data_IF_174459464251
#
_entry.id   IF_174459464251
#
_cell.length_a   1.000
_cell.length_b   1.000
_cell.length_c   1.000
_cell.angle_alpha   90.00
_cell.angle_beta   90.00
_cell.angle_gamma   90.00
#
_symmetry.space_group_name_H-M   'P 1'
#
loop_
_entity.id
_entity.type
_entity.pdbx_description
1 polymer ?
#
# COMPACT_ATOMS: atom_id res chain seq x y z
N UNK A 1 -9.89 -22.56 -19.59
CA UNK A 1 -9.71 -21.73 -21.05
C UNK A 1 -10.06 -20.27 -20.88
N UNK A 2 -9.20 -19.47 -21.27
CA UNK A 2 -8.94 -18.32 -20.61
C UNK A 2 -9.60 -17.82 -19.24
N UNK A 3 -8.65 -18.69 -18.33
CA UNK A 3 -9.08 -18.51 -16.94
C UNK A 3 -10.26 -18.96 -16.26
N UNK A 4 -11.06 -19.57 -17.10
CA UNK A 4 -12.25 -20.24 -16.62
C UNK A 4 -11.71 -22.17 -16.71
N UNK A 5 -11.72 -22.47 -15.34
CA UNK A 5 -11.37 -24.43 -15.14
C UNK A 5 -12.75 -24.83 -16.05
N UNK A 6 -12.37 -26.03 -17.26
CA UNK A 6 -13.63 -26.93 -17.50
C UNK A 6 -12.81 -27.86 -17.03
N UNK A 7 -13.67 -29.23 -17.28
CA UNK A 7 -13.48 -30.23 -17.88
C UNK A 7 -13.64 -30.82 -19.10
N UNK A 8 -13.01 -31.26 -20.29
CA UNK A 8 -13.57 -31.76 -21.14
C UNK A 8 -13.55 -33.54 -21.36
N UNK A 9 -14.80 -33.59 -21.93
CA UNK A 9 -15.31 -35.01 -22.19
C UNK A 9 -15.90 -35.34 -23.28
N UNK A 10 -15.47 -36.20 -23.66
CA UNK A 10 -15.97 -36.63 -24.88
C UNK A 10 -15.60 -38.23 -25.76
N UNK A 11 -16.00 -38.25 -26.45
CA UNK A 11 -15.30 -39.80 -27.19
C UNK A 11 -14.92 -39.49 -28.89
N UNK A 12 -14.46 -40.11 -29.40
CA UNK A 12 -14.09 -40.61 -30.85
C UNK A 12 -14.16 -42.05 -30.96
N UNK A 13 -14.37 -42.02 -32.11
CA UNK A 13 -14.71 -43.12 -33.32
C UNK A 13 -13.24 -43.46 -33.80
N UNK A 14 -12.78 -44.52 -33.65
CA UNK A 14 -11.41 -45.23 -34.31
C UNK A 14 -10.75 -45.63 -35.70
N UNK A 15 -12.31 -45.99 -36.06
CA UNK A 15 -12.60 -46.10 -37.38
C UNK A 15 -12.20 -44.79 -38.65
N UNK A 16 -13.98 -44.52 -37.83
CA UNK A 16 -14.15 -42.60 -38.60
C UNK A 16 -13.26 -41.52 -37.92
N UNK A 17 -12.92 -41.58 -37.04
CA UNK A 17 -11.56 -40.40 -36.89
C UNK A 17 -12.98 -39.04 -36.28
N UNK A 18 -14.13 -39.51 -36.35
CA UNK A 18 -14.50 -38.11 -36.01
C UNK A 18 -15.65 -38.71 -34.36
N UNK A 19 -16.12 -37.60 -33.66
CA UNK A 19 -16.61 -37.26 -32.21
C UNK A 19 -16.99 -36.34 -32.00
N UNK A 20 -17.75 -36.39 -30.61
CA UNK A 20 -18.13 -35.43 -29.58
C UNK A 20 -17.60 -35.55 -28.78
N UNK A 21 -17.86 -34.30 -28.22
CA UNK A 21 -17.27 -33.27 -26.83
C UNK A 21 -18.09 -32.54 -26.35
N UNK A 22 -18.09 -32.20 -24.86
CA UNK A 22 -18.18 -30.80 -24.43
C UNK A 22 -17.71 -30.21 -23.20
N UNK A 23 -17.53 -29.60 -22.89
CA UNK A 23 -16.91 -28.64 -21.65
C UNK A 23 -17.65 -28.47 -20.37
N UNK A 24 -17.54 -28.75 -19.78
CA UNK A 24 -18.04 -29.21 -18.38
C UNK A 24 -17.20 -27.93 -17.58
N UNK A 25 -17.97 -27.14 -17.06
CA UNK A 25 -17.46 -26.19 -15.94
C UNK A 25 -17.03 -27.08 -14.35
N UNK A 26 -15.54 -26.86 -14.12
CA UNK A 26 -14.76 -27.94 -12.74
C UNK A 26 -14.64 -26.74 -12.08
N UNK A 27 -15.62 -27.13 -10.59
CA UNK A 27 -15.79 -26.31 -9.67
C UNK A 27 -14.86 -26.21 -8.63
N UNK A 28 -14.56 -27.69 -8.23
CA UNK A 28 -13.55 -28.42 -7.72
C UNK A 28 -12.31 -27.14 -8.02
N UNK A 29 -11.74 -27.67 -9.29
CA UNK A 29 -10.50 -27.07 -9.21
C UNK A 29 -10.36 -25.03 -9.20
N UNK A 30 -11.86 -24.84 -9.86
CA UNK A 30 -11.50 -23.39 -9.69
C UNK A 30 -11.92 -22.98 -8.84
N UNK A 31 -12.19 -23.91 -7.42
CA UNK A 31 -12.09 -23.16 -5.78
C UNK A 31 -10.34 -23.21 -6.18
N UNK A 32 -9.67 -24.25 -5.91
CA UNK A 32 -8.42 -24.21 -5.68
C UNK A 32 -7.72 -23.19 -6.20
N UNK A 33 -7.75 -22.97 -7.58
CA UNK A 33 -7.22 -21.97 -8.27
C UNK A 33 -7.68 -20.66 -7.55
N UNK A 34 -8.91 -20.43 -7.24
CA UNK A 34 -9.32 -19.08 -7.11
C UNK A 34 -8.61 -18.51 -5.62
N UNK A 35 -8.42 -19.96 -4.97
CA UNK A 35 -7.76 -19.82 -3.45
C UNK A 35 -6.01 -19.10 -3.51
N UNK A 36 -5.43 -19.68 -4.50
CA UNK A 36 -4.03 -20.11 -5.22
C UNK A 36 -3.93 -18.67 -5.30
N UNK A 37 -5.14 -18.03 -6.40
CA UNK A 37 -5.10 -16.90 -6.60
C UNK A 37 -5.20 -15.32 -6.11
N UNK A 38 -5.97 -15.97 -4.97
CA UNK A 38 -6.15 -14.79 -3.80
C UNK A 38 -4.82 -14.68 -2.79
N UNK A 39 -4.30 -15.90 -2.45
CA UNK A 39 -2.95 -16.02 -2.11
C UNK A 39 -1.70 -15.21 -2.37
N UNK A 40 -1.72 -15.40 -4.12
CA UNK A 40 -0.82 -14.60 -4.89
C UNK A 40 -0.92 -12.74 -4.63
N UNK A 41 -2.30 -12.71 -5.13
CA UNK A 41 -2.52 -10.82 -4.72
C UNK A 41 -2.54 -10.62 -3.52
N UNK A 42 -2.77 -11.52 -2.78
CA UNK A 42 -2.67 -10.92 -0.75
C UNK A 42 -0.93 -10.48 -0.88
N UNK A 43 -0.61 -11.48 -1.39
CA UNK A 43 1.32 -11.78 -1.06
C UNK A 43 1.81 -10.34 -1.89
N UNK A 44 1.08 -10.05 -2.73
CA UNK A 44 1.96 -9.26 -3.85
C UNK A 44 1.81 -7.83 -3.44
N UNK A 45 0.20 -7.94 -3.01
CA UNK A 45 -0.04 -6.43 -2.32
C UNK A 45 0.37 -6.15 -1.14
N UNK A 46 1.04 -6.95 -0.08
CA UNK A 46 2.05 -6.86 0.99
C UNK A 46 2.65 -6.05 1.07
N UNK A 47 3.80 -6.72 0.04
CA UNK A 47 4.71 -6.47 -0.39
C UNK A 47 4.71 -5.14 -1.01
N UNK A 48 3.80 -4.67 -2.15
CA UNK A 48 3.38 -3.16 -2.02
C UNK A 48 3.34 -2.15 -1.08
N UNK A 49 2.79 -2.37 -0.43
CA UNK A 49 2.82 -1.60 1.10
C UNK A 49 3.62 -1.30 1.80
N UNK A 50 4.48 -2.47 2.23
CA UNK A 50 6.01 -2.51 2.31
C UNK A 50 6.65 -1.29 1.90
N UNK A 51 6.50 -1.50 0.25
CA UNK A 51 7.60 -0.51 -0.50
C UNK A 51 6.99 1.11 -0.27
N UNK A 52 5.58 0.81 -0.12
CA UNK A 52 5.15 2.54 -0.12
C UNK A 52 5.22 2.98 0.96
N UNK A 53 5.00 2.02 2.40
CA UNK A 53 5.44 2.65 3.58
C UNK A 53 7.01 2.87 4.39
N UNK A 54 7.82 1.91 3.57
CA UNK A 54 8.97 2.10 3.79
C UNK A 54 9.45 3.91 3.59
N UNK A 55 9.20 4.69 2.98
CA UNK A 55 9.78 6.20 3.01
C UNK A 55 9.25 6.92 4.37
N UNK A 56 7.51 6.50 4.15
CA UNK A 56 6.98 7.37 5.65
C UNK A 56 7.66 6.78 6.81
N UNK A 57 7.71 5.71 7.13
CA UNK A 57 8.42 5.41 8.32
C UNK A 57 9.99 5.81 8.54
N UNK A 58 10.56 6.02 7.32
CA UNK A 58 12.01 6.74 7.76
C UNK A 58 11.81 8.25 7.70
N UNK A 59 10.72 9.06 7.01
CA UNK A 59 10.98 10.27 7.43
C UNK A 59 10.42 10.33 8.73
N UNK A 60 9.54 9.88 9.44
CA UNK A 60 8.99 9.90 10.56
C UNK A 60 9.94 9.62 11.79
N UNK A 61 10.63 8.17 11.33
CA UNK A 61 11.79 8.33 12.05
C UNK A 61 12.81 9.34 12.71
N UNK A 62 13.57 9.91 11.26
CA UNK A 62 14.36 11.07 11.12
C UNK A 62 13.49 12.16 12.37
N UNK A 63 12.29 12.77 12.13
CA UNK A 63 11.74 13.66 12.39
C UNK A 63 11.36 13.05 14.00
N UNK A 64 11.30 12.12 14.68
CA UNK A 64 11.40 11.48 16.18
C UNK A 64 12.32 11.82 16.53
N UNK A 65 13.81 11.59 16.07
CA UNK A 65 15.15 11.47 16.39
C UNK A 65 15.57 12.81 16.43
N UNK A 66 15.27 13.75 15.71
CA UNK A 66 15.12 15.08 15.69
C UNK A 66 14.71 15.69 16.85
N UNK A 67 13.17 15.28 17.13
CA UNK A 67 13.00 15.85 18.44
C UNK A 67 13.13 15.33 19.63
N UNK A 68 14.09 13.89 19.43
CA UNK A 68 14.31 13.50 20.92
C UNK A 68 15.83 14.21 21.22
N UNK A 69 16.24 14.74 20.37
CA UNK A 69 17.93 15.44 20.15
C UNK A 69 17.82 16.39 20.66
N UNK A 70 16.59 17.46 20.10
CA UNK A 70 16.01 18.66 20.72
C UNK A 70 15.79 18.91 22.16
N UNK A 71 15.41 17.76 22.66
CA UNK A 71 14.98 17.56 24.33
C UNK A 71 15.97 17.01 25.13
N UNK A 72 17.29 16.80 24.11
CA UNK A 72 18.34 16.66 24.56
C UNK A 72 19.45 17.70 25.33
N UNK A 73 19.29 18.25 24.14
CA UNK A 73 20.06 19.30 23.91
C UNK A 73 19.78 20.71 24.87
N UNK A 74 18.14 20.69 25.18
CA UNK A 74 17.66 21.63 25.71
C UNK A 74 17.38 21.00 27.46
N UNK A 75 17.61 20.18 27.29
CA UNK A 75 18.09 19.90 28.97
C UNK A 75 19.70 20.40 29.35
N UNK A 76 20.64 20.36 28.93
CA UNK A 76 21.88 20.74 29.05
C UNK A 76 22.11 22.06 28.95
N UNK A 77 21.08 23.03 28.77
CA UNK A 77 20.80 24.46 28.41
C UNK A 77 20.34 25.32 29.51
N UNK A 78 19.75 24.32 30.97
CA UNK A 78 19.06 25.09 31.66
C UNK A 78 19.48 25.15 32.80
N UNK A 79 20.16 26.48 33.04
CA UNK A 79 20.61 26.85 34.35
C UNK A 79 21.28 28.47 33.79
N UNK A 80 20.17 29.41 33.13
CA UNK A 80 20.45 30.93 33.20
C UNK A 80 19.44 31.51 33.30
N UNK A 81 19.11 32.42 34.58
CA UNK A 81 18.11 32.70 34.60
C UNK A 81 17.40 34.18 33.93
N UNK A 82 15.86 34.49 33.89
CA UNK A 82 15.15 36.16 34.18
C UNK A 82 15.81 37.24 33.64
N UNK A 83 14.56 37.62 32.40
CA UNK A 83 14.28 38.69 32.31
C UNK A 83 12.92 38.69 31.64
N UNK A 84 12.02 40.06 31.79
CA UNK A 84 10.67 40.14 31.28
C UNK A 84 10.53 40.44 29.75
N UNK A 85 9.30 40.44 29.38
CA UNK A 85 9.03 39.89 27.91
C UNK A 85 8.42 41.36 27.14
N UNK A 86 8.78 41.51 26.31
CA UNK A 86 8.56 42.47 25.11
C UNK A 86 7.19 42.18 24.11
N UNK A 87 6.24 42.56 24.25
CA UNK A 87 5.39 43.48 23.54
C UNK A 87 4.66 42.63 22.02
N UNK A 88 4.13 42.17 21.63
CA UNK A 88 3.18 41.84 20.64
C UNK A 88 3.77 43.14 19.54
N UNK A 89 3.85 42.79 18.30
CA UNK A 89 3.72 43.56 17.24
C UNK A 89 3.60 42.78 15.83
N UNK A 90 2.49 42.56 15.79
CA UNK A 90 1.80 41.74 14.72
C UNK A 90 2.30 42.89 13.49
N UNK A 91 3.28 42.05 12.47
CA UNK A 91 2.91 42.52 11.16
C UNK A 91 2.29 41.35 10.29
N UNK A 92 1.17 41.22 9.64
CA UNK A 92 0.73 40.41 8.64
C UNK A 92 0.87 40.99 7.73
N UNK A 93 1.24 39.96 6.35
CA UNK A 93 1.44 40.12 5.17
C UNK A 93 -0.03 40.04 4.11
N UNK A 94 0.23 41.41 3.73
CA UNK A 94 -1.18 41.91 2.71
C UNK A 94 -1.44 40.58 1.88
N UNK A 95 -2.67 40.49 1.90
CA UNK A 95 -3.14 39.22 0.56
C UNK A 95 -3.27 40.10 -0.26
N UNK A 96 -2.58 40.59 -1.53
CA UNK A 96 -3.35 40.55 -2.77
C UNK A 96 -4.40 39.79 -2.86
N UNK A 97 -5.84 40.66 -3.52
CA UNK A 97 -6.75 39.62 -3.86
C UNK A 97 -7.34 40.64 -5.13
N UNK A 98 -6.68 40.32 -6.24
CA UNK A 98 -7.26 40.76 -7.25
C UNK A 98 -7.26 39.57 -8.65
N UNK A 99 -8.27 38.52 -8.57
CA UNK A 99 -8.73 38.48 -9.61
C UNK A 99 -10.18 38.85 -10.38
N UNK A 100 -10.30 39.54 -11.71
CA UNK A 100 -11.40 39.39 -12.68
C UNK A 100 -10.81 39.13 -13.74
#
# INVERSE_FOLDING_TARGET
MNGVCVRWRGYIDLERLDGVGCLEFNEERAAQEDVLLREQIDRYNQRLREFEDKPRVYRQQERSDQDLELRMTNNLHGHHGHHGPPVSRCHGPQRDRRLT
#
